data_IF_345522358218
#
_entry.id   IF_345522358218
#
_cell.length_a   1.000
_cell.length_b   1.000
_cell.length_c   1.000
_cell.angle_alpha   90.00
_cell.angle_beta   90.00
_cell.angle_gamma   90.00
#
_symmetry.space_group_name_H-M   'P 1'
#
loop_
_entity.id
_entity.type
_entity.pdbx_description
1 polymer ?
#
# COMPACT_ATOMS: atom_id res chain seq x y z
N UNK A 1 8.35 -13.78 -9.04
CA UNK A 1 6.76 -14.44 -8.91
C UNK A 1 6.01 -13.29 -8.61
N UNK A 2 4.97 -13.33 -9.53
CA UNK A 2 3.84 -12.43 -9.30
C UNK A 2 2.64 -12.64 -8.57
N UNK A 3 2.38 -11.92 -7.48
CA UNK A 3 1.34 -12.67 -6.48
C UNK A 3 0.22 -11.94 -6.48
N UNK A 4 -1.04 -12.57 -7.13
CA UNK A 4 -2.46 -12.18 -7.02
C UNK A 4 -2.47 -11.91 -5.50
N UNK A 5 -3.33 -10.72 -5.07
CA UNK A 5 -4.38 -10.64 -3.80
C UNK A 5 -5.48 -10.54 -4.40
N UNK A 6 -6.19 -11.43 -3.80
CA UNK A 6 -7.80 -11.55 -3.73
C UNK A 6 -8.33 -10.72 -2.68
N UNK A 7 -9.01 -10.27 -2.85
CA UNK A 7 -9.70 -9.16 -1.80
C UNK A 7 -10.29 -9.86 -1.04
N UNK A 8 -9.37 -9.14 0.41
CA UNK A 8 -9.72 -9.95 1.68
C UNK A 8 -8.63 -10.95 2.03
N UNK A 9 -7.74 -11.04 1.32
CA UNK A 9 -6.37 -11.89 1.24
C UNK A 9 -5.75 -11.52 1.79
N UNK A 10 -4.73 -11.99 2.62
CA UNK A 10 -3.89 -11.54 3.43
C UNK A 10 -2.42 -12.72 2.84
N UNK A 11 -1.21 -11.81 2.92
CA UNK A 11 0.17 -12.82 2.19
C UNK A 11 0.86 -12.50 3.44
N UNK A 12 1.83 -13.39 4.13
CA UNK A 12 2.73 -13.67 4.19
C UNK A 12 4.22 -13.20 3.65
N UNK A 13 4.92 -12.03 3.62
CA UNK A 13 5.73 -11.83 3.07
C UNK A 13 7.31 -12.67 3.57
N UNK A 14 7.12 -12.87 4.59
CA UNK A 14 7.90 -13.90 5.68
C UNK A 14 8.05 -15.10 5.10
N UNK A 15 6.91 -15.81 4.33
CA UNK A 15 7.12 -16.95 3.97
C UNK A 15 7.81 -17.07 2.77
N UNK A 16 7.04 -15.56 1.60
CA UNK A 16 6.97 -15.44 0.51
C UNK A 16 8.03 -14.83 0.03
N UNK A 17 9.16 -14.54 0.71
CA UNK A 17 10.81 -13.52 0.58
C UNK A 17 11.23 -13.30 2.21
N UNK A 18 11.99 -15.05 2.45
CA UNK A 18 12.76 -14.43 3.68
C UNK A 18 13.90 -13.61 3.13
N UNK A 19 14.01 -12.60 4.48
CA UNK A 19 15.10 -11.30 4.52
C UNK A 19 14.56 -10.03 3.45
N UNK A 20 13.45 -9.90 3.51
CA UNK A 20 12.97 -8.97 2.47
C UNK A 20 13.59 -7.72 3.70
N UNK A 21 14.49 -6.50 2.67
CA UNK A 21 14.91 -5.95 2.68
C UNK A 21 14.32 -4.33 2.50
N UNK A 22 13.86 -4.74 1.29
CA UNK A 22 12.87 -3.33 0.53
C UNK A 22 11.69 -4.15 -0.51
N UNK A 23 10.90 -3.16 -0.51
CA UNK A 23 9.46 -3.21 -1.19
C UNK A 23 9.13 -2.37 -1.68
N UNK A 24 8.60 -2.37 -2.88
CA UNK A 24 8.09 -1.58 -4.18
C UNK A 24 6.38 -2.27 -4.60
N UNK A 25 5.95 -1.21 -4.13
CA UNK A 25 4.27 -1.38 -4.49
C UNK A 25 4.12 -0.66 -5.29
N UNK A 26 3.10 -1.02 -6.17
CA UNK A 26 2.84 -0.80 -7.82
C UNK A 26 1.04 -0.87 -7.50
N UNK A 27 0.73 0.61 -7.70
CA UNK A 27 -1.01 0.64 -8.09
C UNK A 27 -1.37 0.73 -9.48
N UNK A 28 -1.52 0.12 -10.45
CA UNK A 28 -2.78 0.01 -11.39
C UNK A 28 -4.05 -0.18 -11.94
N UNK A 29 -4.41 0.69 -12.69
CA UNK A 29 -5.60 0.24 -12.96
C UNK A 29 -6.54 0.79 -14.44
N UNK A 30 -7.09 0.45 -15.28
CA UNK A 30 -7.83 0.68 -16.43
C UNK A 30 -8.40 2.35 -16.41
N UNK A 31 -8.10 2.69 -17.39
CA UNK A 31 -9.07 4.30 -17.20
C UNK A 31 -10.79 4.11 -17.87
N UNK A 32 -11.64 4.89 -16.94
CA UNK A 32 -12.86 4.77 -17.73
C UNK A 32 -13.39 4.40 -18.68
N UNK A 33 -13.61 3.51 -19.57
CA UNK A 33 -13.73 3.37 -20.55
C UNK A 33 -15.05 4.22 -21.42
N UNK A 34 -16.45 4.91 -20.29
CA UNK A 34 -17.34 5.35 -20.82
C UNK A 34 -17.15 6.59 -20.24
N UNK A 35 -18.00 7.80 -20.77
CA UNK A 35 -18.30 9.11 -20.23
C UNK A 35 -18.18 8.79 -18.55
N UNK A 36 -17.80 9.82 -17.87
CA UNK A 36 -17.99 10.90 -16.63
C UNK A 36 -17.11 10.61 -16.19
N UNK A 37 -16.72 10.68 -14.43
CA UNK A 37 -15.49 11.67 -13.83
C UNK A 37 -14.59 10.26 -13.55
N UNK A 38 -13.23 10.65 -13.94
CA UNK A 38 -12.08 9.69 -13.92
C UNK A 38 -12.58 8.88 -12.62
N UNK A 39 -12.07 7.22 -12.44
CA UNK A 39 -11.59 6.90 -10.70
C UNK A 39 -10.54 7.37 -10.26
N UNK A 40 -10.65 7.62 -9.06
CA UNK A 40 -9.96 8.84 -8.11
C UNK A 40 -8.94 6.89 -7.48
N UNK A 41 -8.31 6.75 -7.76
CA UNK A 41 -7.61 5.41 -6.72
C UNK A 41 -6.21 5.88 -6.03
N UNK A 42 -6.58 5.98 -4.59
CA UNK A 42 -5.38 6.48 -3.92
C UNK A 42 -4.83 5.02 -2.95
N UNK A 43 -3.63 5.23 -2.99
CA UNK A 43 -2.63 4.41 -2.63
C UNK A 43 -2.44 5.03 -1.21
N UNK A 44 -2.39 3.99 -0.22
CA UNK A 44 -1.83 4.58 1.64
C UNK A 44 -0.97 3.82 2.04
N UNK A 45 -0.01 3.58 3.06
CA UNK A 45 0.75 2.96 3.79
C UNK A 45 0.82 3.67 5.02
N UNK A 46 0.25 2.59 6.23
CA UNK A 46 0.42 2.91 7.63
C UNK A 46 1.67 2.28 8.17
N UNK A 47 2.27 2.78 8.64
CA UNK A 47 3.43 2.47 9.38
C UNK A 47 3.03 2.06 11.11
N UNK A 48 3.03 0.96 11.57
CA UNK A 48 2.26 0.67 13.20
C UNK A 48 3.60 0.13 13.67
N UNK A 49 3.55 0.79 14.90
CA UNK A 49 4.29 0.04 16.24
C UNK A 49 3.36 -1.40 16.71
N UNK A 50 4.07 -1.61 17.80
CA UNK A 50 4.05 -3.20 18.21
C UNK A 50 2.40 -3.14 18.93
N UNK A 51 1.80 -2.36 19.36
CA UNK A 51 0.74 -1.52 19.40
C UNK A 51 -0.53 -1.59 18.43
N UNK A 52 -0.16 -1.79 17.57
CA UNK A 52 -1.09 -1.72 16.00
C UNK A 52 -1.50 -0.29 15.98
N UNK A 53 -1.35 0.35 16.40
CA UNK A 53 -1.02 1.67 15.73
C UNK A 53 -0.01 3.09 14.99
N UNK A 54 -0.66 3.62 14.60
CA UNK A 54 0.47 4.87 13.71
C UNK A 54 1.31 5.28 14.55
N UNK A 55 2.74 5.19 14.96
CA UNK A 55 2.90 6.00 15.72
C UNK A 55 3.45 7.73 15.51
N UNK A 56 3.08 8.24 14.99
CA UNK A 56 2.87 9.64 14.58
C UNK A 56 1.75 9.97 13.32
N UNK A 57 1.35 10.90 13.24
CA UNK A 57 0.85 11.48 11.94
C UNK A 57 1.51 11.29 10.35
N UNK A 58 3.19 11.71 10.65
CA UNK A 58 3.51 11.13 9.46
C UNK A 58 3.98 9.99 9.56
N UNK A 59 3.39 8.92 10.07
CA UNK A 59 3.57 7.56 9.72
C UNK A 59 2.38 7.04 8.52
N UNK A 60 1.56 7.67 8.58
CA UNK A 60 0.22 7.99 7.24
C UNK A 60 0.94 8.47 6.31
N UNK A 61 1.06 8.02 5.39
CA UNK A 61 1.98 7.76 4.06
C UNK A 61 0.61 7.65 2.89
N UNK A 62 0.21 8.93 2.42
CA UNK A 62 -1.02 9.34 1.42
C UNK A 62 -0.51 10.23 0.18
N UNK A 63 -1.60 10.58 -0.57
CA UNK A 63 -1.81 11.63 -1.57
C UNK A 63 -0.92 12.99 -1.16
N UNK A 64 -1.68 13.40 0.27
CA UNK A 64 -1.06 14.57 1.21
C UNK A 64 0.22 14.68 1.98
N UNK A 65 1.07 13.53 2.11
CA UNK A 65 1.78 13.10 3.00
C UNK A 65 3.17 12.06 2.38
N UNK A 66 3.86 12.35 1.73
CA UNK A 66 4.59 11.41 0.21
C UNK A 66 5.30 11.07 0.77
N UNK A 67 5.62 10.82 2.64
CA UNK A 67 6.70 10.94 2.79
C UNK A 67 6.85 10.34 4.53
N UNK A 68 7.43 9.27 4.47
CA UNK A 68 7.26 8.90 6.42
C UNK A 68 8.99 9.74 6.88
N UNK A 69 8.76 9.78 8.55
CA UNK A 69 9.66 10.21 9.46
C UNK A 69 11.69 10.00 9.11
N UNK A 70 11.07 8.33 8.47
CA UNK A 70 12.25 7.46 8.08
C UNK A 70 12.29 7.38 7.15
#
# INVERSE_FOLDING_TARGET
MAISLNKGGRLSLNKEAPGLSKVLVGLGWDARATDGADFDLDASAFMLGADGKVRSDTDFIFYNQLKSSC
#
